data_IF_210843059699
#
_entry.id   IF_210843059699
#
_cell.length_a   1.000
_cell.length_b   1.000
_cell.length_c   1.000
_cell.angle_alpha   90.00
_cell.angle_beta   90.00
_cell.angle_gamma   90.00
#
_symmetry.space_group_name_H-M   'P 1'
#
loop_
_entity.id
_entity.type
_entity.pdbx_description
1 polymer ?
#
# COMPACT_ATOMS: atom_id res chain seq x y z
N UNK A 1 -30.75 21.77 -3.64
CA UNK A 1 -29.58 20.89 -3.73
C UNK A 1 -29.20 20.56 -1.93
N UNK A 2 -28.86 19.41 -1.45
CA UNK A 2 -28.12 19.33 -0.19
C UNK A 2 -26.61 19.78 -0.70
N UNK A 3 -25.73 20.58 -0.42
CA UNK A 3 -24.38 21.35 -0.05
C UNK A 3 -23.93 19.70 0.01
N UNK A 4 -23.19 19.03 -0.60
CA UNK A 4 -22.31 17.49 -0.60
C UNK A 4 -21.36 18.04 0.22
N UNK A 5 -20.63 17.30 1.12
CA UNK A 5 -19.46 17.91 1.80
C UNK A 5 -18.42 17.96 0.78
N UNK A 6 -17.67 18.61 0.55
CA UNK A 6 -16.21 18.89 -0.15
C UNK A 6 -15.34 16.92 -0.47
N UNK A 7 -14.76 16.59 -1.22
CA UNK A 7 -14.28 15.74 -1.54
C UNK A 7 -13.50 15.42 -0.67
N UNK A 8 -12.92 14.34 -0.12
CA UNK A 8 -11.39 14.35 0.82
C UNK A 8 -10.15 14.29 0.12
N UNK A 9 -9.29 14.85 -0.05
CA UNK A 9 -8.03 14.40 -0.87
C UNK A 9 -6.86 14.15 0.12
N UNK A 10 -6.52 12.70 0.82
CA UNK A 10 -5.25 12.44 1.48
C UNK A 10 -4.93 11.29 0.99
N UNK A 11 -3.07 11.44 1.58
CA UNK A 11 -2.26 10.43 1.32
C UNK A 11 -1.53 10.14 2.56
N UNK A 12 -1.75 9.21 2.92
CA UNK A 12 -0.80 8.23 4.26
C UNK A 12 0.72 8.21 3.51
N UNK A 13 1.35 8.62 4.38
CA UNK A 13 2.41 8.95 4.27
C UNK A 13 3.66 7.77 5.32
N UNK A 14 3.55 6.25 4.98
CA UNK A 14 4.16 5.54 5.71
C UNK A 14 5.58 5.37 5.97
N UNK A 15 5.72 5.86 7.35
CA UNK A 15 7.36 5.56 7.96
C UNK A 15 7.19 4.67 9.35
N UNK A 16 8.59 3.91 9.55
CA UNK A 16 8.81 3.40 10.80
C UNK A 16 10.01 4.04 11.60
N UNK A 17 10.08 5.50 11.02
CA UNK A 17 11.26 5.92 11.47
C UNK A 17 11.04 7.29 11.60
N UNK A 18 11.40 8.12 12.40
CA UNK A 18 11.35 9.81 12.40
C UNK A 18 12.19 10.26 11.20
N UNK A 19 11.12 11.00 10.53
CA UNK A 19 11.63 11.20 8.82
C UNK A 19 11.06 12.96 8.66
N UNK A 20 11.45 13.85 8.00
CA UNK A 20 11.07 15.06 7.18
C UNK A 20 9.92 14.95 6.56
N UNK A 21 8.86 15.29 6.93
CA UNK A 21 7.22 15.04 6.41
C UNK A 21 6.81 16.33 5.63
N UNK A 22 6.29 16.43 4.12
CA UNK A 22 5.55 17.21 3.73
C UNK A 22 5.01 18.62 4.60
N UNK A 23 5.19 19.68 4.34
CA UNK A 23 4.29 20.63 4.83
C UNK A 23 2.83 20.45 4.35
N UNK A 24 2.70 19.99 3.12
CA UNK A 24 1.23 20.34 2.33
C UNK A 24 0.49 19.34 2.89
N UNK A 25 -0.97 19.56 3.06
CA UNK A 25 -1.97 19.00 3.68
C UNK A 25 -2.52 18.27 3.17
N UNK A 26 -1.88 17.52 1.64
CA UNK A 26 -2.35 16.39 1.22
C UNK A 26 -1.91 15.24 1.99
N UNK A 27 -1.07 15.13 2.72
CA UNK A 27 -0.07 14.31 3.40
C UNK A 27 -0.31 14.39 4.82
N UNK A 28 -1.27 13.03 5.26
CA UNK A 28 -0.85 12.35 6.55
C UNK A 28 0.53 11.66 7.02
N UNK A 29 0.87 11.35 7.89
CA UNK A 29 2.40 11.33 8.44
C UNK A 29 1.60 10.06 9.28
N UNK A 30 1.50 8.93 8.90
CA UNK A 30 1.36 7.35 9.83
C UNK A 30 2.65 6.40 10.11
N UNK A 31 2.87 6.44 11.45
CA UNK A 31 3.92 5.37 12.09
C UNK A 31 3.37 4.00 11.65
N UNK A 32 3.55 3.09 10.88
CA UNK A 32 3.28 1.36 10.62
C UNK A 32 4.45 1.12 11.27
N UNK A 33 3.75 -0.27 11.67
CA UNK A 33 3.99 -1.16 13.13
C UNK A 33 4.17 -0.38 13.74
N UNK A 34 3.07 0.75 14.68
CA UNK A 34 3.49 1.32 15.80
C UNK A 34 3.13 0.32 17.34
N UNK A 35 2.75 -0.77 16.82
CA UNK A 35 2.95 -1.78 18.16
C UNK A 35 4.24 -2.48 18.23
N UNK A 36 5.13 -1.77 17.34
CA UNK A 36 6.49 -2.54 17.38
C UNK A 36 7.62 -0.95 18.03
N UNK A 37 7.17 -0.33 17.47
CA UNK A 37 7.62 0.81 17.67
C UNK A 37 8.07 1.62 18.81
N UNK A 38 6.46 1.89 19.22
CA UNK A 38 6.02 2.09 20.87
C UNK A 38 6.88 1.38 22.26
N UNK A 39 6.74 -0.16 21.65
CA UNK A 39 7.41 -0.79 22.86
C UNK A 39 9.11 -0.79 22.72
N UNK A 40 9.91 -0.54 21.62
CA UNK A 40 11.40 -0.78 21.10
C UNK A 40 11.57 0.97 21.96
N UNK A 41 10.79 1.76 21.53
CA UNK A 41 11.58 3.66 21.64
C UNK A 41 10.51 3.96 22.91
N UNK A 42 10.55 3.31 23.94
CA UNK A 42 10.23 4.26 25.14
C UNK A 42 10.73 5.45 25.86
N UNK A 43 10.19 6.62 26.27
CA UNK A 43 10.78 7.67 26.05
C UNK A 43 10.85 8.40 25.56
N UNK A 44 10.58 8.36 23.99
CA UNK A 44 10.28 9.73 22.77
C UNK A 44 9.58 10.36 22.84
N UNK A 45 9.51 11.84 22.65
CA UNK A 45 8.81 12.39 22.68
C UNK A 45 8.31 12.56 20.56
N UNK A 46 7.25 11.98 20.67
CA UNK A 46 6.47 11.42 18.68
C UNK A 46 5.67 13.41 18.37
N UNK A 47 6.13 13.78 17.20
CA UNK A 47 5.49 14.61 16.63
C UNK A 47 3.70 14.51 16.85
N UNK A 48 3.10 15.84 17.18
CA UNK A 48 1.85 15.98 17.50
C UNK A 48 1.03 15.24 15.89
N UNK A 49 1.56 15.24 15.07
CA UNK A 49 0.77 14.88 13.67
C UNK A 49 0.62 13.83 13.00
N UNK A 50 1.81 12.75 13.86
CA UNK A 50 1.77 11.64 13.74
C UNK A 50 0.83 10.92 13.98
N UNK A 51 0.26 10.14 13.14
CA UNK A 51 -0.99 9.08 13.30
C UNK A 51 -0.34 7.93 13.74
N UNK A 52 -0.97 6.72 13.88
CA UNK A 52 -0.75 5.51 14.78
C UNK A 52 -1.46 4.60 13.85
N UNK A 53 -0.82 3.85 13.39
CA UNK A 53 -1.72 2.57 12.64
C UNK A 53 -2.05 1.25 13.66
N UNK A 54 -2.07 1.47 15.11
CA UNK A 54 -2.40 0.50 16.02
C UNK A 54 -3.70 1.03 16.35
N UNK A 55 -4.46 2.06 15.95
CA UNK A 55 -5.37 2.41 16.67
C UNK A 55 -6.75 2.12 15.61
N UNK A 56 -8.24 2.24 16.52
CA UNK A 56 -9.19 1.91 15.46
C UNK A 56 -9.19 0.02 14.83
N UNK A 57 -9.66 0.08 13.77
CA UNK A 57 -9.56 -1.28 13.31
C UNK A 57 -8.39 -1.29 12.61
N UNK A 58 -7.56 -2.36 12.46
CA UNK A 58 -5.63 -2.58 12.40
C UNK A 58 -5.35 -4.06 12.33
N UNK A 59 -4.37 -4.10 11.52
CA UNK A 59 -3.17 -5.01 11.57
C UNK A 59 -2.12 -4.59 11.82
N UNK A 60 -1.85 -3.67 12.68
CA UNK A 60 -0.42 -3.36 12.90
C UNK A 60 0.82 -3.84 13.28
N UNK A 61 0.26 -4.83 14.09
CA UNK A 61 0.97 -6.08 14.95
C UNK A 61 1.56 -6.73 13.96
N UNK A 62 0.81 -7.06 12.52
CA UNK A 62 1.33 -7.92 11.36
C UNK A 62 2.45 -7.07 10.38
N UNK A 63 2.92 -5.88 10.86
CA UNK A 63 4.14 -4.67 9.90
C UNK A 63 5.15 -5.53 9.69
N UNK A 64 6.11 -6.60 10.57
CA UNK A 64 6.65 -7.33 10.21
C UNK A 64 6.41 -8.45 8.72
N UNK A 65 5.88 -8.77 8.37
CA UNK A 65 5.13 -9.52 7.55
C UNK A 65 4.21 -8.71 6.20
N UNK A 66 3.49 -7.70 6.58
CA UNK A 66 2.81 -6.83 5.77
C UNK A 66 3.21 -5.33 5.34
N UNK A 67 4.63 -5.35 5.96
CA UNK A 67 5.21 -3.61 5.77
C UNK A 67 4.34 -2.41 5.51
N UNK A 68 4.09 -1.55 4.94
CA UNK A 68 3.50 -0.37 4.13
C UNK A 68 1.76 -0.61 4.42
N UNK A 69 1.45 -1.77 3.97
CA UNK A 69 0.44 -2.36 3.56
C UNK A 69 -0.65 -2.15 5.26
N UNK A 70 0.19 -2.65 6.20
CA UNK A 70 -0.48 -2.17 7.80
C UNK A 70 -1.43 -0.64 7.77
N UNK A 71 -0.60 0.36 7.27
CA UNK A 71 -1.13 1.53 7.00
C UNK A 71 -2.06 1.38 5.96
N UNK A 72 -1.95 1.04 5.02
CA UNK A 72 -3.30 0.59 3.70
C UNK A 72 -4.73 0.35 4.29
N UNK A 73 -4.29 -1.17 5.09
CA UNK A 73 -5.72 -1.69 5.57
C UNK A 73 -5.70 -0.74 6.97
N UNK A 74 -5.26 0.04 7.60
CA UNK A 74 -5.61 1.22 8.69
C UNK A 74 -6.49 2.59 7.76
N UNK A 75 -5.92 2.82 6.64
CA UNK A 75 -6.93 4.44 6.09
C UNK A 75 -7.95 3.82 5.79
N UNK A 76 -7.99 2.48 4.84
CA UNK A 76 -9.16 1.84 4.21
C UNK A 76 -10.10 1.96 5.06
N UNK A 77 -9.80 1.21 6.74
CA UNK A 77 -10.95 0.87 7.57
C UNK A 77 -11.43 1.86 8.37
N UNK A 78 -10.59 2.58 8.44
CA UNK A 78 -11.12 3.68 9.51
C UNK A 78 -11.19 5.24 9.01
N UNK A 79 -10.78 5.30 7.96
CA UNK A 79 -11.69 6.79 6.88
C UNK A 79 -12.12 6.35 5.49
N UNK A 80 -11.56 5.94 4.79
CA UNK A 80 -12.18 5.36 3.31
C UNK A 80 -13.97 4.98 3.49
N UNK A 81 -13.85 3.29 4.14
CA UNK A 81 -15.43 2.89 4.62
C UNK A 81 -16.50 4.22 5.37
N UNK A 82 -15.99 5.11 6.08
CA UNK A 82 -16.59 6.00 6.70
C UNK A 82 -16.94 6.94 5.77
N UNK A 83 -16.09 7.56 4.65
CA UNK A 83 -16.37 8.45 4.02
C UNK A 83 -17.44 8.28 2.64
N UNK A 84 -18.17 8.57 2.86
CA UNK A 84 -20.01 8.88 1.71
C UNK A 84 -19.87 9.29 0.27
N UNK A 85 -18.54 10.14 0.39
CA UNK A 85 -18.32 10.92 -0.64
C UNK A 85 -17.58 10.04 -2.05
N UNK A 86 -18.32 10.29 -2.81
CA UNK A 86 -17.39 9.18 -3.82
C UNK A 86 -16.67 9.81 -4.66
N UNK A 87 -16.09 11.05 -4.78
CA UNK A 87 -15.22 11.48 -5.47
C UNK A 87 -13.81 12.35 -4.36
N UNK A 88 -14.19 11.66 -3.53
CA UNK A 88 -12.67 11.38 -2.74
C UNK A 88 -11.51 10.61 -3.13
N UNK A 89 -10.51 11.17 -2.74
CA UNK A 89 -9.36 10.56 -3.37
C UNK A 89 -8.23 10.07 -2.44
N UNK A 90 -7.80 9.12 -2.56
CA UNK A 90 -6.94 8.17 -1.01
C UNK A 90 -5.96 8.02 -1.31
N UNK A 91 -4.35 7.71 -1.20
CA UNK A 91 -3.18 7.10 -1.51
C UNK A 91 -2.60 6.89 -0.14
N UNK A 92 -0.96 5.95 -0.55
CA UNK A 92 -0.17 5.59 0.30
C UNK A 92 0.97 6.16 -0.74
N UNK A 93 2.03 6.74 0.33
CA UNK A 93 3.34 6.98 -0.08
C UNK A 93 4.37 6.66 0.64
N UNK A 94 5.46 6.50 0.39
CA UNK A 94 6.34 6.32 1.80
C UNK A 94 7.00 7.27 1.72
N UNK A 95 7.83 7.53 3.21
CA UNK A 95 8.09 8.76 4.11
C UNK A 95 9.60 9.22 3.54
N UNK A 96 10.24 8.76 1.86
CA UNK A 96 11.29 9.38 1.38
C UNK A 96 10.75 8.76 -0.32
N UNK A 97 9.61 8.73 -1.00
CA UNK A 97 9.08 8.34 -1.84
C UNK A 97 8.20 9.11 -2.10
N UNK A 98 8.06 10.12 -2.81
CA UNK A 98 6.27 10.83 -3.18
C UNK A 98 6.27 10.97 -4.60
N UNK A 99 5.12 11.07 -5.51
CA UNK A 99 4.83 10.85 -6.65
C UNK A 99 4.57 12.76 -6.96
N UNK A 100 5.24 13.01 -8.07
CA UNK A 100 5.51 14.49 -8.18
C UNK A 100 4.89 14.36 -10.03
N UNK A 101 4.63 15.80 -10.16
CA UNK A 101 4.33 16.29 -11.91
C UNK A 101 5.56 16.96 -12.58
N UNK A 102 6.23 17.62 -11.61
CA UNK A 102 7.23 18.84 -12.59
C UNK A 102 8.80 18.06 -12.35
N UNK A 103 9.34 17.48 -11.62
CA UNK A 103 10.46 16.95 -11.35
C UNK A 103 10.91 16.13 -10.21
N UNK A 104 12.00 15.58 -9.89
CA UNK A 104 12.08 14.07 -8.95
C UNK A 104 12.09 14.57 -7.06
N UNK A 105 12.01 15.80 -7.41
CA UNK A 105 12.73 16.50 -5.92
C UNK A 105 11.40 17.02 -4.68
N UNK A 106 10.44 17.90 -5.65
CA UNK A 106 9.36 18.01 -4.83
C UNK A 106 8.09 17.13 -5.17
N UNK A 107 7.35 16.82 -3.90
CA UNK A 107 5.99 15.96 -4.03
C UNK A 107 4.99 16.71 -4.57
N UNK A 108 3.92 15.83 -4.40
CA UNK A 108 2.94 16.55 -5.27
C UNK A 108 1.86 17.32 -4.28
N UNK A 109 1.31 18.54 -4.69
CA UNK A 109 0.95 18.55 -3.67
C UNK A 109 -0.41 18.66 -3.51
N UNK A 110 -1.94 19.53 -2.58
CA UNK A 110 -3.14 19.32 -2.80
C UNK A 110 -3.57 19.31 -4.12
N UNK A 111 -2.82 20.81 -4.34
CA UNK A 111 -3.35 22.25 -5.14
C UNK A 111 -3.07 21.22 -6.55
N UNK A 112 -2.07 20.56 -7.12
CA UNK A 112 -1.51 20.21 -8.35
C UNK A 112 -2.61 18.68 -8.37
N UNK A 113 -2.81 18.11 -7.26
CA UNK A 113 -3.74 16.72 -7.21
C UNK A 113 -5.11 17.07 -8.11
N UNK A 114 -5.40 18.27 -7.40
CA UNK A 114 -7.08 19.14 -7.88
C UNK A 114 -7.03 19.19 -8.95
N UNK A 115 -5.77 19.83 -9.38
CA UNK A 115 -5.91 20.02 -10.76
C UNK A 115 -5.99 19.03 -11.77
N UNK A 116 -5.21 17.78 -11.46
CA UNK A 116 -4.97 16.35 -12.08
C UNK A 116 -6.34 16.11 -12.36
N UNK A 117 -7.28 16.22 -11.08
CA UNK A 117 -8.67 15.55 -11.36
C UNK A 117 -9.79 16.16 -11.66
N UNK A 118 -9.57 17.50 -11.97
CA UNK A 118 -10.48 18.20 -13.38
C UNK A 118 -10.16 17.86 -14.48
N UNK A 119 -9.09 17.33 -15.09
CA UNK A 119 -8.79 16.37 -16.23
C UNK A 119 -9.60 15.11 -16.03
N UNK A 120 -9.82 14.40 -15.30
CA UNK A 120 -11.09 13.08 -14.85
C UNK A 120 -10.18 12.14 -14.77
N UNK A 121 -8.60 12.12 -14.31
CA UNK A 121 -8.14 10.95 -13.97
C UNK A 121 -8.55 10.57 -12.33
N UNK A 122 -8.50 8.87 -12.14
CA UNK A 122 -9.48 8.14 -11.12
C UNK A 122 -7.79 7.39 -10.48
N UNK A 123 -7.29 7.60 -11.20
CA UNK A 123 -5.87 6.53 -10.54
C UNK A 123 -4.67 7.76 -11.13
N UNK A 124 -3.82 7.94 -9.85
CA UNK A 124 -2.26 8.08 -10.15
C UNK A 124 -1.10 7.64 -9.69
N UNK A 125 -0.03 7.08 -10.22
CA UNK A 125 0.54 6.17 -10.24
C UNK A 125 1.93 6.46 -10.37
N UNK A 126 2.98 5.60 -10.22
CA UNK A 126 4.15 6.43 -10.44
C UNK A 126 4.63 6.02 -12.08
N UNK A 127 5.64 5.86 -12.82
CA UNK A 127 5.72 5.24 -13.82
C UNK A 127 6.63 3.92 -13.85
N UNK A 128 6.05 3.18 -15.08
CA UNK A 128 6.49 1.92 -14.64
C UNK A 128 7.98 1.65 -14.73
N UNK A 129 8.30 0.90 -13.93
CA UNK A 129 9.81 0.09 -13.77
C UNK A 129 9.61 -1.13 -14.88
N UNK A 130 11.01 -0.90 -15.69
CA UNK A 130 11.35 -1.62 -16.67
C UNK A 130 12.31 -2.44 -16.00
N UNK A 131 12.23 -4.52 -16.69
CA UNK A 131 12.95 -5.75 -16.00
C UNK A 131 13.86 -5.84 -17.47
N UNK A 132 15.08 -5.41 -17.89
CA UNK A 132 15.28 -5.55 -18.90
C UNK A 132 16.52 -6.76 -19.28
N UNK A 133 16.24 -7.83 -18.26
CA UNK A 133 17.33 -8.69 -18.06
C UNK A 133 16.12 -10.17 -18.11
N UNK A 134 14.88 -9.94 -17.40
CA UNK A 134 13.86 -11.18 -16.93
C UNK A 134 12.90 -10.82 -16.69
N UNK A 135 11.50 -11.89 -16.80
CA UNK A 135 10.30 -11.15 -16.43
C UNK A 135 10.11 -11.14 -15.04
N UNK A 136 8.89 -10.72 -14.54
CA UNK A 136 8.19 -10.30 -13.38
C UNK A 136 8.67 -11.38 -11.89
N UNK A 137 8.19 -12.97 -12.50
CA UNK A 137 7.83 -13.81 -11.89
C UNK A 137 9.59 -14.32 -11.62
N UNK A 138 10.19 -14.04 -12.86
CA UNK A 138 11.92 -15.06 -12.33
C UNK A 138 12.70 -13.98 -11.35
N UNK A 139 12.39 -13.19 -11.63
CA UNK A 139 12.84 -11.33 -11.07
C UNK A 139 12.25 -12.00 -9.38
N UNK A 140 11.22 -12.06 -8.51
CA UNK A 140 10.84 -12.70 -7.33
C UNK A 140 11.18 -13.84 -7.32
N UNK A 141 11.94 -14.92 -8.20
CA UNK A 141 12.35 -16.30 -7.51
C UNK A 141 13.15 -15.95 -7.41
N UNK A 142 14.32 -15.63 -7.94
CA UNK A 142 15.79 -15.29 -7.80
C UNK A 142 15.75 -14.12 -6.51
N UNK A 143 14.88 -13.63 -6.19
CA UNK A 143 15.47 -12.38 -5.32
C UNK A 143 14.68 -12.91 -3.48
N UNK A 144 13.46 -13.69 -3.80
CA UNK A 144 12.52 -14.21 -2.80
C UNK A 144 12.63 -16.05 -2.66
N UNK A 145 12.08 -16.54 -1.92
CA UNK A 145 11.37 -18.00 -2.11
C UNK A 145 10.10 -17.99 -2.58
N UNK A 146 10.09 -18.68 -3.89
CA UNK A 146 8.64 -18.44 -4.72
C UNK A 146 7.81 -19.12 -4.62
N UNK A 147 7.90 -20.01 -3.25
CA UNK A 147 7.13 -20.76 -2.97
C UNK A 147 5.35 -20.06 -2.08
N UNK A 148 5.84 -18.44 -1.21
CA UNK A 148 4.26 -18.30 -1.16
C UNK A 148 3.71 -17.25 -2.62
N UNK A 149 4.38 -17.19 -3.53
CA UNK A 149 3.76 -16.58 -4.99
C UNK A 149 3.14 -17.30 -5.43
N UNK A 150 4.00 -19.05 -5.75
CA UNK A 150 3.69 -19.91 -6.21
C UNK A 150 1.44 -20.46 -5.39
N UNK A 151 1.55 -20.04 -4.15
CA UNK A 151 0.42 -20.51 -3.30
C UNK A 151 -0.49 -19.41 -3.28
N UNK A 152 -0.43 -17.87 -3.74
CA UNK A 152 -1.09 -17.13 -4.30
C UNK A 152 -1.54 -17.42 -5.29
N UNK A 153 -1.09 -17.59 -6.42
CA UNK A 153 -1.44 -18.22 -7.71
C UNK A 153 -3.25 -19.59 -7.42
N UNK A 154 -2.76 -20.38 -6.91
CA UNK A 154 -3.12 -21.16 -6.57
C UNK A 154 -4.62 -20.82 -5.57
N UNK A 155 -4.42 -19.62 -4.71
CA UNK A 155 -5.90 -18.77 -4.46
C UNK A 155 -6.22 -18.13 -5.42
N UNK A 156 -5.85 -17.18 -6.04
CA UNK A 156 -6.44 -16.56 -7.13
C UNK A 156 -6.94 -17.35 -8.04
N UNK A 157 -6.60 -18.41 -8.29
CA UNK A 157 -7.75 -19.37 -9.35
C UNK A 157 -8.50 -19.94 -8.91
N UNK A 158 -8.63 -20.42 -7.59
CA UNK A 158 -9.67 -20.64 -6.64
C UNK A 158 -11.06 -19.64 -6.12
N UNK A 159 -10.25 -18.32 -5.90
CA UNK A 159 -11.25 -17.09 -5.38
C UNK A 159 -11.81 -16.22 -6.36
N UNK A 160 -10.51 -15.96 -6.81
CA UNK A 160 -10.31 -14.90 -8.00
C UNK A 160 -10.39 -15.11 -9.73
N UNK A 161 -10.63 -16.68 -10.02
CA UNK A 161 -10.48 -16.83 -11.50
C UNK A 161 -10.08 -16.15 -12.59
N UNK A 162 -10.94 -15.32 -13.01
CA UNK A 162 -10.39 -14.30 -14.52
C UNK A 162 -9.17 -12.67 -14.07
N UNK A 163 -8.96 -13.16 -13.03
CA UNK A 163 -7.59 -12.34 -12.63
C UNK A 163 -6.68 -13.54 -12.91
N UNK A 164 -6.53 -15.07 -12.84
CA UNK A 164 -5.78 -15.70 -13.14
C UNK A 164 -4.90 -15.43 -14.33
N UNK A 165 -5.31 -15.00 -15.68
CA UNK A 165 -4.75 -15.12 -16.93
C UNK A 165 -3.61 -13.78 -16.78
N UNK A 166 -4.39 -12.95 -15.51
CA UNK A 166 -3.40 -11.80 -15.54
C UNK A 166 -2.05 -11.46 -14.49
N UNK A 167 -2.25 -12.66 -14.05
CA UNK A 167 -0.90 -13.32 -12.78
C UNK A 167 -0.14 -14.21 -13.53
N UNK A 168 -0.58 -14.56 -14.67
CA UNK A 168 0.65 -15.81 -14.87
C UNK A 168 0.71 -15.48 -16.62
N UNK A 169 0.98 -14.12 -16.21
CA UNK A 169 1.57 -12.99 -17.71
C UNK A 169 2.64 -12.14 -16.60
N UNK A 170 2.69 -12.56 -15.10
CA UNK A 170 4.01 -12.10 -14.40
C UNK A 170 5.53 -13.11 -15.04
N UNK A 171 4.80 -14.25 -15.70
CA UNK A 171 5.85 -15.28 -16.46
C UNK A 171 6.33 -14.68 -17.82
N UNK A 172 5.84 -13.29 -18.43
CA UNK A 172 6.00 -12.78 -19.58
C UNK A 172 6.39 -11.58 -19.76
N UNK A 173 5.76 -10.55 -18.83
CA UNK A 173 5.90 -9.36 -18.22
C UNK A 173 7.14 -9.13 -17.99
N UNK A 174 7.71 -7.62 -18.59
CA UNK A 174 8.85 -7.05 -17.76
C UNK A 174 8.98 -5.88 -17.09
N UNK A 175 7.81 -4.87 -17.19
CA UNK A 175 7.58 -3.93 -16.70
C UNK A 175 6.34 -3.80 -15.70
N UNK A 176 6.34 -2.96 -14.31
CA UNK A 176 5.28 -3.19 -13.65
C UNK A 176 5.16 -1.77 -13.00
N UNK A 177 4.05 -1.18 -12.32
CA UNK A 177 4.19 -0.20 -11.57
C UNK A 177 4.52 -0.64 -9.95
N UNK A 178 5.89 -0.54 -9.65
CA UNK A 178 6.66 -1.30 -8.69
C UNK A 178 6.62 -0.03 -7.55
N UNK A 179 6.27 -0.57 -6.20
CA UNK A 179 5.82 0.31 -5.14
C UNK A 179 4.68 0.32 -4.12
N UNK A 180 3.80 0.44 -2.86
CA UNK A 180 2.97 0.65 -2.63
C UNK A 180 2.78 2.35 -2.89
N UNK A 181 2.61 2.65 -3.82
CA UNK A 181 2.76 4.44 -3.75
C UNK A 181 1.69 4.81 -4.93
N UNK A 182 0.71 4.90 -4.94
CA UNK A 182 -0.63 5.64 -5.45
C UNK A 182 -1.39 6.35 -4.95
N UNK A 183 -2.58 6.90 -5.66
CA UNK A 183 -3.47 7.87 -5.05
C UNK A 183 -5.09 7.70 -6.15
N UNK A 184 -5.37 6.93 -5.26
CA UNK A 184 -7.17 6.24 -6.28
C UNK A 184 -7.99 7.45 -6.14
N UNK A 185 -9.31 7.08 -6.90
CA UNK A 185 -10.56 8.03 -6.32
C UNK A 185 -11.40 6.74 -5.71
N UNK A 186 -11.85 6.90 -4.84
CA UNK A 186 -12.74 6.01 -3.50
C UNK A 186 -13.09 4.64 -3.57
N UNK A 187 -14.18 4.71 -4.96
CA UNK A 187 -14.79 3.52 -5.72
C UNK A 187 -13.50 2.18 -5.98
N UNK A 188 -12.79 3.15 -7.06
CA UNK A 188 -11.52 2.32 -6.94
C UNK A 188 -10.42 1.83 -5.83
N UNK A 189 -10.41 3.18 -5.00
CA UNK A 189 -9.35 2.35 -3.79
C UNK A 189 -9.97 1.51 -2.90
N UNK A 190 -11.61 1.44 -2.75
CA UNK A 190 -12.09 0.29 -2.06
C UNK A 190 -11.92 -0.97 -2.65
N UNK A 191 -12.55 -1.14 -4.37
CA UNK A 191 -12.19 -2.26 -5.06
C UNK A 191 -10.77 -2.51 -4.97
N UNK A 192 -9.89 -1.66 -4.86
CA UNK A 192 -8.25 -2.17 -4.65
C UNK A 192 -7.77 -2.85 -3.51
N UNK A 193 -8.54 -2.28 -2.73
CA UNK A 193 -8.40 -3.15 -1.51
C UNK A 193 -8.62 -4.48 -0.91
N UNK A 194 -9.91 -4.04 -0.58
CA UNK A 194 -11.09 -5.68 -1.11
C UNK A 194 -10.02 -6.89 -2.03
N UNK A 195 -9.55 -6.85 -3.11
CA UNK A 195 -8.80 -7.91 -3.69
C UNK A 195 -7.38 -8.48 -3.29
N UNK A 196 -6.61 -7.32 -3.12
CA UNK A 196 -5.38 -7.80 -2.17
C UNK A 196 -5.20 -8.20 -0.88
N UNK A 197 -6.25 -7.73 0.03
CA UNK A 197 -6.28 -8.09 1.25
C UNK A 197 -6.82 -9.35 1.36
N UNK A 198 -8.16 -9.70 0.52
CA UNK A 198 -8.57 -10.59 0.31
C UNK A 198 -7.77 -12.20 0.19
N UNK A 199 -6.72 -11.75 -0.93
CA UNK A 199 -5.87 -12.49 -1.20
C UNK A 199 -4.66 -12.80 -0.32
N UNK A 200 -4.26 -11.88 0.33
CA UNK A 200 -3.27 -11.71 1.15
C UNK A 200 -3.47 -12.70 2.75
N UNK A 201 -4.93 -11.88 2.95
CA UNK A 201 -5.59 -12.25 4.47
C UNK A 201 -6.16 -14.25 3.88
N UNK A 202 -6.33 -14.70 3.01
CA UNK A 202 -6.15 -16.13 2.27
C UNK A 202 -5.46 -17.31 2.51
N UNK A 203 -3.71 -16.43 1.86
CA UNK A 203 -2.57 -16.53 1.93
C UNK A 203 -2.13 -17.20 3.04
N UNK A 204 -2.52 -16.17 3.92
CA UNK A 204 -1.88 -16.15 5.94
C UNK A 204 -2.30 -17.05 6.50
N UNK A 205 -3.81 -17.63 5.99
CA UNK A 205 -4.78 -18.31 6.44
C UNK A 205 -4.38 -19.87 5.87
N UNK A 206 -3.58 -20.15 5.10
CA UNK A 206 -3.29 -21.07 4.16
C UNK A 206 -1.45 -21.79 4.73
N UNK A 207 -1.22 -20.76 5.70
CA UNK A 207 0.08 -21.10 6.18
C UNK A 207 -0.30 -21.44 7.33
N UNK A 208 1.06 -22.82 7.56
CA UNK A 208 0.92 -23.29 9.04
C UNK A 208 2.13 -22.17 9.86
N UNK A 209 2.54 -22.12 11.25
CA UNK A 209 2.93 -21.54 12.24
C UNK A 209 4.25 -21.16 11.49
N UNK A 210 4.92 -22.48 11.36
CA UNK A 210 6.35 -22.93 11.13
C UNK A 210 6.59 -22.58 9.67
N UNK A 211 5.42 -22.43 8.42
CA UNK A 211 6.11 -21.69 7.39
C UNK A 211 6.30 -20.57 7.85
N UNK A 212 5.15 -19.62 8.26
CA UNK A 212 5.07 -17.81 8.72
C UNK A 212 6.55 -17.71 9.23
N UNK A 213 7.15 -18.42 10.16
CA UNK A 213 8.09 -18.05 10.94
C UNK A 213 9.64 -18.60 10.58
N UNK A 214 9.89 -19.48 9.29
CA UNK A 214 10.68 -20.24 8.53
C UNK A 214 11.70 -19.02 8.26
N UNK A 215 11.04 -17.84 7.46
CA UNK A 215 11.89 -16.94 6.73
C UNK A 215 12.87 -15.78 7.92
N UNK A 216 13.86 -14.86 7.28
CA UNK A 216 14.31 -14.10 8.72
C UNK A 216 13.72 -12.79 7.76
N UNK A 217 14.14 -11.61 8.47
CA UNK A 217 13.53 -10.27 8.50
C UNK A 217 13.21 -9.91 7.40
N UNK A 218 13.82 -10.22 5.98
CA UNK A 218 14.31 -9.47 4.47
C UNK A 218 12.75 -10.30 4.46
N UNK A 219 12.80 -11.86 3.94
CA UNK A 219 12.13 -12.81 3.34
C UNK A 219 10.34 -12.38 4.14
N UNK A 220 10.48 -12.82 5.21
CA UNK A 220 9.15 -12.45 6.15
C UNK A 220 7.97 -11.82 5.34
N UNK A 221 8.45 -10.63 4.72
CA UNK A 221 7.49 -9.51 4.24
C UNK A 221 7.25 -9.95 3.15
N UNK A 222 7.39 -11.12 2.88
CA UNK A 222 7.14 -11.68 1.43
C UNK A 222 5.24 -11.65 1.04
N UNK A 223 4.54 -10.84 2.27
CA UNK A 223 2.70 -10.71 1.84
C UNK A 223 3.28 -9.18 1.23
N UNK A 224 3.86 -8.34 1.83
CA UNK A 224 4.08 -6.32 1.30
C UNK A 224 4.78 -6.77 -0.22
N UNK A 225 5.64 -8.37 -0.83
CA UNK A 225 6.39 -8.23 -1.71
C UNK A 225 5.00 -8.79 -3.11
N UNK A 226 4.18 -9.18 -2.39
CA UNK A 226 3.17 -9.91 -3.41
C UNK A 226 1.73 -9.50 -4.04
N UNK A 227 1.71 -8.30 -2.95
CA UNK A 227 1.05 -7.14 -3.48
C UNK A 227 1.52 -6.36 -4.14
#
# INVERSE_FOLDING_TARGET
MKKGTSPALEVIVATHKMYVMPDDSLYQPLLVGSDFFLDQQKGITLPKHLAFDNTGINISSKNHNYSELTGLYWLWQNTVKKDTNPDSFYGLVHYRRFLSIKDKQSPLTKTELQNLLNLKYEIILPKKRNYYIENLYNHYAHTLHVGPLDRTREIIKEKYPDFLPEFDRLKTRRSAHMFNIFIFKKPLFEEYCEFPFGILLALESSLTKEELTRYDGFHARFFGRIS
#
